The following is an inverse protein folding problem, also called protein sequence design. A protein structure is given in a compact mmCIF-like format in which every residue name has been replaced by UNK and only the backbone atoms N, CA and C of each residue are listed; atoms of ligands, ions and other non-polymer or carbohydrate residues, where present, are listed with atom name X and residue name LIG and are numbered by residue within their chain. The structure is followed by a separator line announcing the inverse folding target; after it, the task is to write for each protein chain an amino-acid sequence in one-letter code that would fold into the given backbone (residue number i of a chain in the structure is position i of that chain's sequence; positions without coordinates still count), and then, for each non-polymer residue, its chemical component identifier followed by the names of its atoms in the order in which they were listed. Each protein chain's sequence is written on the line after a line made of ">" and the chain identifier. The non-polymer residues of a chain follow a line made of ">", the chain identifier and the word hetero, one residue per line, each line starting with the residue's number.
data_IF_925833155019
#
_entry.id   IF_925833155019
#
_cell.length_a   1.000
_cell.length_b   1.000
_cell.length_c   1.000
_cell.angle_alpha   90.00
_cell.angle_beta   90.00
_cell.angle_gamma   90.00
#
_symmetry.space_group_name_H-M   'P 1'
#
loop_
_entity.id
_entity.type
_entity.pdbx_description
1 polymer ?
#
# COMPACT_ATOMS: atom_id res chain seq x y z
N UNK A 1 26.61 50.26 -8.74
CA UNK A 1 25.34 48.86 -8.99
C UNK A 1 25.78 48.05 -8.20
N UNK A 2 24.26 47.60 -7.33
CA UNK A 2 24.97 46.41 -6.50
C UNK A 2 24.12 45.22 -6.97
N UNK A 3 24.71 44.52 -6.96
CA UNK A 3 24.14 42.92 -7.17
C UNK A 3 23.56 42.52 -5.75
N UNK A 4 22.07 42.49 -5.87
CA UNK A 4 21.51 41.69 -4.51
C UNK A 4 20.94 40.01 -4.94
N UNK A 5 22.00 39.36 -3.57
CA UNK A 5 22.04 37.89 -3.77
C UNK A 5 20.40 37.57 -3.18
N UNK A 6 20.64 36.29 -4.20
CA UNK A 6 19.11 35.54 -4.26
C UNK A 6 19.49 34.50 -2.91
N UNK A 7 19.06 34.26 -1.66
CA UNK A 7 18.99 33.23 -0.79
C UNK A 7 18.16 32.34 -1.05
N UNK A 8 18.68 31.25 -1.48
CA UNK A 8 17.94 29.98 -1.90
C UNK A 8 17.50 29.34 -0.40
N UNK A 9 16.39 29.24 -0.40
CA UNK A 9 15.88 28.74 1.06
C UNK A 9 15.85 27.27 0.54
N UNK A 10 16.42 26.25 0.91
CA UNK A 10 16.95 24.97 1.22
C UNK A 10 16.75 24.76 3.10
N UNK A 11 15.82 24.41 3.27
CA UNK A 11 15.86 24.25 4.92
C UNK A 11 13.92 23.69 5.24
N UNK A 12 13.33 22.99 5.11
CA UNK A 12 12.46 22.25 5.42
C UNK A 12 12.28 20.62 5.45
N UNK A 13 12.77 20.17 4.97
CA UNK A 13 12.42 18.67 4.46
C UNK A 13 13.23 17.61 5.42
N UNK A 14 14.19 17.80 5.86
CA UNK A 14 15.02 16.91 7.02
C UNK A 14 14.65 16.48 8.41
N UNK A 15 13.87 17.72 8.88
CA UNK A 15 13.05 17.59 9.83
C UNK A 15 11.99 17.06 10.19
N UNK A 16 11.41 16.98 8.99
CA UNK A 16 10.08 16.03 9.60
C UNK A 16 10.21 14.57 9.99
N UNK A 17 11.28 13.95 9.32
CA UNK A 17 11.66 12.38 8.88
C UNK A 17 12.32 12.15 10.58
N UNK A 18 12.64 12.46 11.32
CA UNK A 18 13.02 12.34 12.53
C UNK A 18 11.87 12.86 13.45
N UNK A 19 11.10 13.86 13.54
CA UNK A 19 10.11 13.93 14.12
C UNK A 19 9.00 12.66 14.70
N UNK A 20 9.12 11.80 13.39
CA UNK A 20 8.05 10.70 13.33
C UNK A 20 8.40 9.46 14.16
N UNK A 21 9.92 9.53 14.20
CA UNK A 21 10.84 8.59 14.83
C UNK A 21 10.32 8.31 16.07
N UNK A 22 10.72 9.59 16.68
CA UNK A 22 10.45 9.92 18.03
C UNK A 22 9.14 9.48 19.19
N UNK A 23 8.18 9.86 17.63
CA UNK A 23 6.97 10.11 18.16
C UNK A 23 6.34 8.72 18.41
N UNK A 24 6.51 7.37 17.39
CA UNK A 24 6.07 5.99 17.98
C UNK A 24 6.86 5.41 18.78
N UNK A 25 7.80 6.20 19.50
CA UNK A 25 7.94 5.77 21.13
C UNK A 25 7.70 5.96 22.27
N UNK A 26 6.98 7.50 22.02
CA UNK A 26 5.43 8.25 22.60
C UNK A 26 4.57 7.61 22.53
N UNK A 27 4.40 6.47 21.85
CA UNK A 27 2.97 5.90 21.70
C UNK A 27 2.21 5.47 22.54
N UNK A 28 2.23 5.87 23.63
CA UNK A 28 1.14 5.48 24.96
C UNK A 28 0.56 6.55 25.20
N UNK A 29 -0.75 6.53 24.44
CA UNK A 29 -2.16 6.68 24.36
C UNK A 29 -2.81 7.32 23.64
N UNK A 30 -2.07 7.46 22.38
CA UNK A 30 -2.94 8.23 21.28
C UNK A 30 -3.45 7.65 20.71
N UNK A 31 -5.05 7.56 20.24
CA UNK A 31 -5.90 7.23 19.71
C UNK A 31 -5.73 6.85 18.80
N UNK A 32 -5.92 5.52 17.58
CA UNK A 32 -5.96 5.28 16.09
C UNK A 32 -5.74 6.49 14.98
N UNK A 33 -7.36 7.34 15.35
CA UNK A 33 -7.88 8.38 14.80
C UNK A 33 -6.16 9.33 14.70
N UNK A 34 -5.74 9.91 15.83
CA UNK A 34 -5.07 10.81 15.92
C UNK A 34 -3.62 10.20 14.76
N UNK A 35 -3.11 9.03 15.36
CA UNK A 35 -1.88 8.75 14.48
C UNK A 35 -2.26 8.06 13.28
N UNK A 36 -3.60 8.02 12.68
CA UNK A 36 -3.79 7.97 11.38
C UNK A 36 -3.88 9.24 10.43
N UNK A 37 -3.97 10.60 11.05
CA UNK A 37 -3.70 12.01 10.54
C UNK A 37 -2.81 12.26 10.49
N UNK A 38 -1.54 11.88 11.58
CA UNK A 38 -0.02 12.16 11.63
C UNK A 38 0.59 11.50 10.56
N UNK A 39 -0.07 9.85 10.29
CA UNK A 39 0.75 9.29 9.37
C UNK A 39 0.39 9.51 7.95
N UNK A 40 -1.04 10.38 7.71
CA UNK A 40 -1.47 10.48 6.31
C UNK A 40 -0.34 12.14 6.09
N UNK A 41 -0.45 13.02 6.98
CA UNK A 41 0.44 14.14 6.60
C UNK A 41 1.99 13.86 6.74
N UNK A 42 2.24 13.24 7.65
CA UNK A 42 3.52 12.62 7.11
C UNK A 42 3.85 12.01 5.81
N UNK A 43 2.69 11.28 4.95
CA UNK A 43 3.19 10.65 3.58
C UNK A 43 2.79 11.72 2.67
N UNK A 44 1.89 12.70 2.52
CA UNK A 44 1.80 13.66 1.99
C UNK A 44 3.34 15.00 1.97
N UNK A 45 3.87 14.73 2.68
CA UNK A 45 5.33 15.40 3.25
C UNK A 45 6.41 15.04 2.07
N UNK A 46 5.86 13.84 1.41
CA UNK A 46 6.93 12.80 0.67
C UNK A 46 7.11 12.92 -0.72
N UNK A 47 8.26 12.47 -0.99
CA UNK A 47 8.02 12.61 -3.19
C UNK A 47 9.39 14.28 -2.61
N UNK A 48 9.68 14.35 -4.43
CA UNK A 48 10.45 15.83 -4.43
C UNK A 48 11.84 15.12 -3.62
N UNK A 49 12.59 14.24 -3.15
CA UNK A 49 13.79 13.99 -2.93
C UNK A 49 13.73 13.14 -1.21
N UNK A 50 12.53 12.79 -1.13
CA UNK A 50 12.70 12.34 0.40
C UNK A 50 11.41 10.98 -0.20
N UNK A 51 12.23 9.83 0.11
CA UNK A 51 11.10 8.78 -0.80
C UNK A 51 10.74 7.32 -0.21
N UNK A 52 9.70 7.14 0.19
CA UNK A 52 9.11 6.04 1.24
C UNK A 52 9.46 4.66 0.59
N UNK A 53 10.46 3.64 1.22
CA UNK A 53 10.70 2.46 0.71
C UNK A 53 9.78 1.48 1.62
N UNK A 54 9.04 0.64 0.25
CA UNK A 54 7.74 -0.09 1.04
C UNK A 54 8.67 -1.11 0.71
N UNK A 55 7.82 -2.38 1.60
CA UNK A 55 7.99 -3.90 1.31
C UNK A 55 6.77 -4.73 1.22
N UNK A 56 6.30 -5.72 0.46
CA UNK A 56 4.86 -6.63 0.69
C UNK A 56 6.21 -8.00 1.81
N UNK A 57 5.13 -7.70 2.64
CA UNK A 57 6.34 -8.98 3.98
C UNK A 57 5.62 -10.09 3.42
N UNK A 58 4.18 -10.31 2.90
CA UNK A 58 3.26 -12.23 2.92
C UNK A 58 2.65 -11.67 1.81
N UNK A 59 2.79 -12.91 0.79
CA UNK A 59 1.53 -13.05 -0.21
C UNK A 59 0.73 -13.54 -0.12
N UNK A 60 1.26 -14.78 0.51
CA UNK A 60 0.02 -15.84 0.49
C UNK A 60 0.61 -16.82 1.83
N UNK A 61 -0.45 -17.81 1.74
CA UNK A 61 -0.55 -18.69 3.20
C UNK A 61 0.42 -19.17 3.74
N UNK A 62 1.69 -19.44 3.02
CA UNK A 62 2.85 -20.33 2.94
C UNK A 62 3.52 -19.15 3.66
N UNK A 63 3.61 -17.78 3.81
CA UNK A 63 4.57 -16.90 4.66
C UNK A 63 3.63 -16.47 5.82
N UNK A 64 4.92 -16.44 6.96
CA UNK A 64 4.38 -16.62 8.36
C UNK A 64 4.23 -15.02 8.68
N UNK A 65 3.13 -14.17 8.74
CA UNK A 65 2.80 -12.58 9.04
C UNK A 65 4.41 -12.23 9.89
N UNK A 66 4.64 -12.57 10.91
CA UNK A 66 5.98 -12.53 12.25
C UNK A 66 7.27 -12.28 11.32
N UNK A 67 7.20 -11.03 11.43
CA UNK A 67 8.74 -10.09 10.67
C UNK A 67 10.32 -10.98 10.83
N UNK A 68 10.20 -11.46 12.06
CA UNK A 68 11.15 -12.63 12.23
C UNK A 68 11.08 -13.69 11.52
N UNK A 69 10.69 -13.82 11.17
CA UNK A 69 10.33 -15.34 10.64
C UNK A 69 10.98 -15.48 8.88
N UNK A 70 11.86 -16.15 8.67
CA UNK A 70 12.79 -16.87 7.68
C UNK A 70 11.60 -16.63 6.35
N UNK A 71 10.74 -16.65 6.30
CA UNK A 71 9.60 -16.95 5.13
C UNK A 71 9.37 -15.39 4.66
N UNK A 72 8.93 -14.39 6.00
CA UNK A 72 8.77 -12.74 5.83
C UNK A 72 9.43 -12.14 4.90
N UNK A 73 9.46 -11.31 4.27
CA UNK A 73 9.99 -10.85 3.17
C UNK A 73 10.37 -9.33 4.33
N UNK A 74 10.21 -9.12 5.21
CA UNK A 74 10.85 -7.76 6.03
C UNK A 74 12.33 -8.64 6.58
N UNK A 75 12.24 -9.65 6.96
CA UNK A 75 13.04 -9.98 7.51
C UNK A 75 14.55 -10.74 6.38
N UNK A 76 13.94 -10.90 5.49
CA UNK A 76 14.96 -11.01 4.32
C UNK A 76 15.27 -9.63 3.91
N UNK A 77 14.90 -8.85 3.54
CA UNK A 77 15.33 -7.35 3.32
C UNK A 77 16.41 -7.11 4.22
N UNK A 78 15.93 -7.57 5.67
CA UNK A 78 17.11 -6.60 6.74
C UNK A 78 18.37 -7.84 6.44
N UNK A 79 18.52 -8.73 6.42
CA UNK A 79 19.01 -9.49 6.45
C UNK A 79 19.98 -9.59 5.36
N UNK A 80 19.55 -9.05 4.33
CA UNK A 80 20.59 -8.57 2.63
C UNK A 80 20.92 -7.41 2.79
N UNK A 81 20.26 -6.45 3.54
CA UNK A 81 20.63 -5.30 3.98
C UNK A 81 21.21 -4.22 4.93
N UNK A 82 20.68 -5.03 5.82
CA UNK A 82 20.67 -4.41 7.37
C UNK A 82 19.95 -3.15 7.83
N UNK A 83 18.50 -2.96 6.94
CA UNK A 83 17.85 -1.94 7.14
C UNK A 83 16.48 -2.60 6.93
N UNK A 84 15.51 -2.13 7.81
CA UNK A 84 13.75 -2.03 7.67
C UNK A 84 13.34 -1.42 6.52
N UNK A 85 12.44 -1.69 5.49
CA UNK A 85 11.37 -0.76 5.20
C UNK A 85 10.81 0.32 6.02
N UNK A 86 10.82 1.23 5.55
CA UNK A 86 9.79 1.93 6.70
C UNK A 86 7.84 2.03 6.70
N UNK A 87 7.49 0.98 5.22
CA UNK A 87 6.18 0.85 5.28
C UNK A 87 6.15 -0.78 5.13
N UNK A 88 5.62 -1.77 5.60
CA UNK A 88 5.61 -2.91 5.20
C UNK A 88 3.95 -3.37 5.34
N UNK A 89 3.99 -4.39 4.42
CA UNK A 89 2.30 -4.68 4.12
C UNK A 89 2.30 -6.28 4.31
N UNK A 90 1.27 -6.42 4.80
CA UNK A 90 0.72 -7.80 5.17
C UNK A 90 -0.60 -8.24 4.16
N UNK A 91 -0.50 -8.79 3.46
CA UNK A 91 -1.96 -9.41 2.73
C UNK A 91 -2.54 -10.09 3.64
N UNK A 92 -4.09 -10.07 3.30
CA UNK A 92 -4.86 -10.85 3.89
C UNK A 92 -6.01 -11.74 2.63
N UNK A 93 -5.60 -12.45 2.65
CA UNK A 93 -6.14 -13.45 1.42
C UNK A 93 -7.33 -14.37 1.77
N UNK A 94 -8.77 -14.29 1.23
CA UNK A 94 -9.80 -14.81 1.89
C UNK A 94 -10.21 -16.07 0.90
N UNK A 95 -8.92 -16.39 0.20
CA UNK A 95 -9.16 -17.37 -0.82
C UNK A 95 -8.97 -18.45 -0.35
N UNK A 96 -7.91 -18.85 0.34
CA UNK A 96 -7.66 -19.38 1.49
C UNK A 96 -7.74 -19.50 2.73
N UNK A 97 -8.91 -19.91 3.08
CA UNK A 97 -9.93 -20.09 4.38
C UNK A 97 -9.73 -21.57 5.00
N UNK A 98 -9.29 -22.03 5.87
CA UNK A 98 -9.01 -20.70 7.13
C UNK A 98 -7.52 -19.96 7.50
N UNK A 99 -8.18 -18.54 7.43
CA UNK A 99 -7.09 -17.71 7.66
C UNK A 99 -6.52 -17.37 9.14
N UNK A 100 -5.37 -17.34 9.21
CA UNK A 100 -5.64 -17.45 11.28
C UNK A 100 -5.51 -15.73 11.28
N UNK A 101 -6.15 -15.08 11.31
CA UNK A 101 -6.57 -13.80 11.61
C UNK A 101 -5.72 -12.65 12.89
N UNK A 102 -5.84 -14.02 13.84
CA UNK A 102 -5.07 -13.54 15.17
C UNK A 102 -3.69 -13.10 15.05
N UNK A 103 -2.72 -13.70 13.88
CA UNK A 103 -1.24 -14.05 13.45
C UNK A 103 -0.94 -13.08 12.66
N UNK A 104 -2.13 -12.84 11.72
CA UNK A 104 -2.05 -11.26 10.52
C UNK A 104 -2.20 -10.19 11.69
N UNK A 105 -2.90 -10.29 12.18
CA UNK A 105 -3.40 -9.11 13.26
C UNK A 105 -1.49 -8.44 14.28
N UNK A 106 -1.49 -9.79 15.03
CA UNK A 106 -0.27 -9.52 15.56
C UNK A 106 0.89 -8.89 15.12
N UNK A 107 1.13 -9.87 13.48
CA UNK A 107 2.40 -9.27 12.55
C UNK A 107 1.77 -7.81 12.08
N UNK A 108 0.44 -7.54 11.55
CA UNK A 108 0.39 -5.97 11.37
C UNK A 108 1.24 -5.06 12.91
N UNK A 109 0.16 -5.51 13.68
CA UNK A 109 0.66 -4.72 15.28
C UNK A 109 2.35 -4.52 15.43
N UNK A 110 3.06 -5.79 14.97
CA UNK A 110 4.84 -5.98 15.34
C UNK A 110 5.46 -4.60 14.23
N UNK A 111 4.91 -4.47 13.20
CA UNK A 111 5.75 -3.51 12.11
C UNK A 111 5.50 -1.93 12.68
N UNK A 112 4.04 -1.99 12.83
CA UNK A 112 3.50 -0.84 14.11
C UNK A 112 4.83 -0.70 15.21
N UNK A 113 4.83 -1.45 16.01
CA UNK A 113 5.39 -1.53 17.37
C UNK A 113 7.18 -1.12 16.82
N UNK A 114 7.42 -1.61 15.58
CA UNK A 114 8.95 -1.53 14.97
C UNK A 114 9.37 -0.05 14.73
N UNK A 115 8.41 0.78 14.48
CA UNK A 115 7.82 2.26 13.71
C UNK A 115 7.76 1.89 12.04
N UNK A 116 7.47 0.70 11.31
CA UNK A 116 6.93 0.95 10.19
C UNK A 116 5.42 1.93 10.33
N UNK A 117 5.32 2.26 9.21
CA UNK A 117 3.82 2.56 8.66
C UNK A 117 3.34 1.24 8.67
N UNK A 118 1.97 0.57 8.79
CA UNK A 118 1.12 -0.72 8.40
C UNK A 118 0.60 -0.58 7.28
N UNK A 119 0.74 -1.20 6.45
CA UNK A 119 0.04 -1.37 5.44
C UNK A 119 -0.95 -2.98 5.37
N UNK A 120 -2.18 -3.16 4.75
CA UNK A 120 -2.70 -4.05 4.33
C UNK A 120 -3.75 -4.32 2.92
N UNK A 121 -2.93 -4.96 2.55
CA UNK A 121 -3.82 -5.62 1.46
C UNK A 121 -4.82 -6.92 1.41
N UNK A 122 -5.76 -6.66 0.72
CA UNK A 122 -6.81 -7.23 0.92
C UNK A 122 -7.43 -8.19 -0.62
N UNK A 123 -7.18 -9.53 -0.77
CA UNK A 123 -8.02 -10.38 -1.64
C UNK A 123 -9.68 -10.73 -1.32
N UNK A 124 -10.53 -10.43 -1.16
CA UNK A 124 -11.58 -10.77 -1.28
C UNK A 124 -12.06 -12.01 -2.19
N UNK A 125 -12.46 -13.45 -1.61
CA UNK A 125 -12.79 -14.57 -2.30
C UNK A 125 -13.82 -14.03 -3.06
N UNK A 126 -13.77 -15.18 -4.61
CA UNK A 126 -15.39 -14.31 -5.17
C UNK A 126 -16.63 -14.47 -4.37
N UNK A 127 -17.34 -14.09 -4.06
CA UNK A 127 -18.45 -13.80 -3.83
C UNK A 127 -19.51 -14.80 -4.33
N UNK A 128 -19.27 -15.53 -5.31
CA UNK A 128 -20.48 -16.77 -6.03
C UNK A 128 -19.87 -18.23 -6.11
N UNK A 129 -18.77 -17.70 -4.29
CA UNK A 129 -17.97 -19.31 -4.03
C UNK A 129 -16.90 -20.37 -5.14
N UNK A 130 -16.73 -19.28 -6.10
CA UNK A 130 -16.27 -19.81 -7.56
C UNK A 130 -14.89 -19.36 -7.58
N UNK A 131 -14.10 -19.58 -8.31
CA UNK A 131 -12.81 -19.37 -7.96
C UNK A 131 -12.38 -18.59 -8.19
N UNK A 132 -11.20 -17.74 -7.91
CA UNK A 132 -11.03 -15.82 -7.88
C UNK A 132 -11.09 -15.34 -8.56
N UNK A 133 -10.86 -16.01 -10.02
CA UNK A 133 -11.04 -15.28 -11.39
C UNK A 133 -12.50 -15.62 -12.16
N UNK A 134 -13.53 -16.42 -11.43
CA UNK A 134 -14.10 -17.03 -12.04
C UNK A 134 -15.99 -15.81 -11.77
N UNK A 135 -16.71 -16.44 -13.09
CA UNK A 135 -18.06 -15.29 -13.12
C UNK A 135 -18.67 -14.66 -12.14
N UNK A 136 -19.24 -13.65 -11.53
CA UNK A 136 -19.86 -13.47 -10.48
C UNK A 136 -21.20 -12.18 -11.56
N UNK A 137 -22.23 -12.20 -10.66
CA UNK A 137 -23.27 -11.33 -11.10
C UNK A 137 -23.05 -10.48 -9.65
N UNK A 138 -22.15 -9.17 -9.81
CA UNK A 138 -21.76 -8.45 -9.08
C UNK A 138 -22.75 -7.45 -8.55
N UNK A 139 -24.43 -7.35 -9.55
CA UNK A 139 -25.44 -6.34 -8.80
C UNK A 139 -26.22 -7.47 -7.49
N UNK A 140 -25.64 -8.30 -7.67
CA UNK A 140 -26.58 -9.09 -6.53
C UNK A 140 -26.09 -8.94 -5.26
N UNK A 141 -24.27 -8.50 -4.83
CA UNK A 141 -24.07 -8.12 -3.78
C UNK A 141 -24.98 -6.43 -3.64
N UNK A 142 -25.66 -5.82 -4.24
CA UNK A 142 -26.48 -5.03 -4.22
C UNK A 142 -27.76 -4.91 -4.37
N UNK A 143 -28.01 -5.70 -4.58
CA UNK A 143 -30.02 -6.48 -4.46
C UNK A 143 -30.20 -5.80 -3.23
N UNK A 144 -31.76 -5.79 -3.31
CA UNK A 144 -32.72 -5.03 -2.45
C UNK A 144 -33.01 -6.70 -1.22
N UNK A 145 -33.12 -7.67 -2.19
CA UNK A 145 -32.96 -8.95 -1.69
C UNK A 145 -32.25 -9.79 -1.25
N UNK A 146 -32.39 -10.52 -0.06
CA UNK A 146 -31.24 -11.32 0.42
C UNK A 146 -30.98 -12.37 -0.61
N UNK A 147 -29.77 -12.75 -0.94
CA UNK A 147 -29.37 -14.10 -1.51
C UNK A 147 -27.49 -14.33 -0.95
N UNK A 148 -27.38 -15.46 -1.72
CA UNK A 148 -25.84 -16.10 -0.97
C UNK A 148 -24.66 -15.35 -1.47
N UNK A 149 -24.63 -14.52 -2.94
CA UNK A 149 -23.53 -13.69 -2.92
C UNK A 149 -23.12 -12.75 -2.14
N UNK A 150 -24.61 -12.10 -1.92
CA UNK A 150 -24.64 -10.61 -0.70
C UNK A 150 -24.21 -11.26 0.58
N UNK A 151 -24.89 -12.37 1.03
CA UNK A 151 -24.46 -12.91 2.21
C UNK A 151 -22.75 -13.39 2.34
N UNK A 152 -21.99 -13.70 1.48
CA UNK A 152 -20.56 -14.08 1.38
C UNK A 152 -19.54 -12.70 1.49
N UNK A 153 -20.08 -11.67 1.01
CA UNK A 153 -19.26 -10.95 0.34
C UNK A 153 -19.48 -9.85 1.89
N UNK A 154 -20.80 -9.81 2.43
CA UNK A 154 -20.82 -9.03 4.11
C UNK A 154 -20.08 -9.84 4.57
N UNK A 155 -19.99 -10.90 4.95
CA UNK A 155 -19.50 -12.26 6.01
C UNK A 155 -17.97 -12.07 5.71
N UNK A 156 -17.52 -11.66 4.47
CA UNK A 156 -15.98 -11.22 4.40
C UNK A 156 -15.51 -10.13 4.75
N UNK A 157 -16.46 -8.68 4.69
CA UNK A 157 -16.12 -7.48 4.84
C UNK A 157 -16.64 -7.34 6.85
N UNK A 158 -17.33 -8.36 7.28
CA UNK A 158 -17.47 -8.38 8.62
C UNK A 158 -16.25 -8.80 9.12
N UNK A 159 -15.48 -9.88 8.60
CA UNK A 159 -14.56 -10.47 8.98
C UNK A 159 -13.70 -9.06 8.84
N UNK A 160 -13.22 -9.20 7.92
CA UNK A 160 -11.89 -7.73 7.45
C UNK A 160 -12.40 -6.92 8.64
N UNK A 161 -13.77 -5.91 8.94
CA UNK A 161 -13.85 -5.23 10.03
C UNK A 161 -13.65 -5.21 11.25
N UNK A 162 -13.45 -6.67 11.68
CA UNK A 162 -13.23 -7.30 12.97
C UNK A 162 -11.68 -7.10 12.87
N UNK A 163 -11.04 -7.54 12.07
CA UNK A 163 -9.37 -7.52 11.93
C UNK A 163 -8.92 -5.99 11.96
N UNK A 164 -9.69 -5.05 11.19
CA UNK A 164 -9.46 -3.76 11.49
C UNK A 164 -9.78 -3.00 12.78
N UNK A 165 -10.92 -3.15 13.16
CA UNK A 165 -11.37 -2.97 14.73
C UNK A 165 -10.02 -3.08 16.07
N UNK A 166 -9.63 -4.61 15.68
CA UNK A 166 -8.79 -5.19 16.38
C UNK A 166 -6.95 -4.28 16.85
N UNK A 167 -7.13 -3.72 14.98
CA UNK A 167 -5.90 -3.01 15.24
C UNK A 167 -6.23 -1.35 15.58
N UNK A 168 -7.52 -0.58 15.46
CA UNK A 168 -7.78 0.01 15.62
C UNK A 168 -7.64 0.41 17.02
N UNK A 169 -7.97 -0.91 18.06
CA UNK A 169 -8.50 -0.46 19.42
C UNK A 169 -6.86 -0.88 20.16
N UNK A 170 -5.98 -1.28 19.63
CA UNK A 170 -4.66 -1.07 19.80
C UNK A 170 -3.86 0.22 19.48
N UNK A 171 -4.49 1.23 18.79
CA UNK A 171 -4.14 2.43 18.16
C UNK A 171 -3.08 2.38 16.69
N UNK A 172 -3.31 1.50 16.29
CA UNK A 172 -2.99 1.11 14.90
C UNK A 172 -3.55 1.80 13.76
N UNK A 173 -3.08 2.76 13.16
CA UNK A 173 -3.60 3.36 11.98
C UNK A 173 -3.36 1.98 10.38
N UNK A 174 -3.62 2.33 9.79
CA UNK A 174 -3.31 1.29 8.51
C UNK A 174 -3.31 1.95 7.42
N UNK A 175 -2.71 1.85 6.42
CA UNK A 175 -2.62 2.25 5.16
C UNK A 175 -3.55 0.89 4.32
N UNK A 176 -5.02 0.87 3.73
CA UNK A 176 -5.83 -0.27 3.47
C UNK A 176 -6.34 0.08 2.27
N UNK A 177 -5.66 -1.25 1.40
CA UNK A 177 -6.23 -1.33 -0.40
C UNK A 177 -6.98 -2.51 -0.26
N UNK A 178 -8.35 -2.19 -0.19
CA UNK A 178 -9.41 -3.51 -0.18
C UNK A 178 -9.79 -4.28 -1.67
N UNK A 179 -9.21 -3.58 -2.66
CA UNK A 179 -8.89 -4.46 -3.89
C UNK A 179 -7.65 -4.11 -4.44
N UNK A 180 -6.53 -4.67 -4.74
CA UNK A 180 -5.25 -4.75 -5.54
C UNK A 180 -5.54 -4.95 -6.51
N UNK A 181 -5.08 -3.95 -7.68
CA UNK A 181 -4.91 -3.77 -8.97
C UNK A 181 -6.82 -3.92 -9.32
N UNK A 182 -7.24 -2.89 -8.96
CA UNK A 182 -8.53 -2.25 -9.05
C UNK A 182 -9.22 -3.12 -10.84
N UNK A 183 -8.22 -2.94 -11.79
CA UNK A 183 -8.83 -2.93 -12.94
C UNK A 183 -8.32 -4.46 -13.51
N UNK A 184 -7.65 -5.25 -12.73
CA UNK A 184 -7.36 -6.38 -13.09
C UNK A 184 -8.29 -7.17 -13.58
N UNK A 185 -8.36 -7.47 -15.24
CA UNK A 185 -9.93 -8.43 -15.47
C UNK A 185 -9.24 -9.63 -15.43
N UNK A 186 -8.78 -10.47 -14.73
CA UNK A 186 -8.58 -11.97 -14.02
C UNK A 186 -8.88 -12.20 -12.83
N UNK A 187 -8.86 -10.80 -12.02
CA UNK A 187 -9.77 -10.72 -10.93
C UNK A 187 -11.43 -10.71 -11.47
N UNK A 188 -12.03 -11.46 -9.84
CA UNK A 188 -13.47 -11.33 -9.94
C UNK A 188 -14.15 -9.79 -9.98
N UNK A 189 -13.40 -9.14 -8.75
CA UNK A 189 -14.34 -7.72 -9.30
C UNK A 189 -14.14 -6.52 -10.40
N UNK A 190 -13.36 -7.27 -11.23
CA UNK A 190 -12.52 -6.10 -12.42
C UNK A 190 -13.13 -6.80 -13.43
N UNK A 191 -14.12 -7.80 -13.85
CA UNK A 191 -13.99 -8.37 -15.24
C UNK A 191 -14.90 -7.79 -16.26
N UNK A 192 -15.98 -7.52 -15.14
CA UNK A 192 -17.38 -6.77 -16.33
C UNK A 192 -17.05 -5.53 -16.21
N UNK A 193 -17.59 -4.42 -15.61
CA UNK A 193 -17.58 -2.98 -15.74
C UNK A 193 -16.25 -1.77 -14.70
N UNK A 194 -15.85 -1.22 -15.20
CA UNK A 194 -15.16 0.03 -13.80
C UNK A 194 -16.21 0.50 -13.45
N UNK A 195 -17.66 0.58 -13.66
CA UNK A 195 -18.66 0.79 -12.79
C UNK A 195 -18.84 -0.13 -11.48
N UNK A 196 -18.54 -0.91 -11.61
CA UNK A 196 -19.30 -2.26 -10.85
C UNK A 196 -18.01 -2.08 -9.27
N UNK A 197 -16.33 -2.13 -9.97
CA UNK A 197 -15.44 -1.92 -9.16
C UNK A 197 -15.28 -0.48 -8.39
N UNK A 198 -15.97 0.41 -8.94
CA UNK A 198 -16.53 1.48 -8.44
C UNK A 198 -17.32 1.91 -7.38
N UNK A 199 -18.29 0.92 -7.46
CA UNK A 199 -19.44 0.73 -6.40
C UNK A 199 -18.79 -0.32 -5.13
N UNK A 200 -18.30 -1.01 -5.37
CA UNK A 200 -17.79 -2.53 -4.48
C UNK A 200 -16.98 -1.20 -3.56
N UNK A 201 -15.89 -0.20 -4.23
CA UNK A 201 -14.74 -0.03 -3.33
C UNK A 201 -15.49 1.09 -2.61
N UNK A 202 -16.99 2.20 -2.59
CA UNK A 202 -17.25 2.59 -2.28
C UNK A 202 -17.82 1.87 -1.24
N UNK A 203 -18.68 0.68 -1.46
CA UNK A 203 -19.48 -0.23 -0.45
C UNK A 203 -18.63 -0.37 0.57
N UNK A 204 -17.45 -0.69 0.29
CA UNK A 204 -16.20 -1.38 1.26
C UNK A 204 -16.01 -0.32 2.69
N UNK A 205 -16.01 1.35 1.65
CA UNK A 205 -15.66 2.61 2.51
C UNK A 205 -16.68 2.58 2.89
N UNK A 206 -17.90 2.84 2.78
CA UNK A 206 -19.22 3.42 3.53
C UNK A 206 -19.18 2.05 4.45
N UNK A 207 -19.08 1.11 4.92
CA UNK A 207 -19.21 0.11 5.47
C UNK A 207 -18.84 0.01 6.51
N UNK A 208 -17.18 0.21 5.95
CA UNK A 208 -16.09 0.37 7.04
C UNK A 208 -16.11 1.30 8.12
N UNK A 209 -16.44 2.59 7.05
CA UNK A 209 -16.56 4.06 7.96
C UNK A 209 -17.49 4.18 8.75
N UNK A 210 -19.13 4.38 7.77
CA UNK A 210 -20.69 4.26 8.65
C UNK A 210 -21.15 3.75 9.50
N UNK A 211 -20.58 2.09 8.99
CA UNK A 211 -21.61 1.05 9.56
C UNK A 211 -20.38 0.38 10.58
N UNK A 212 -19.39 0.16 10.23
CA UNK A 212 -18.62 0.00 11.56
C UNK A 212 -17.66 0.40 12.67
N UNK A 213 -17.77 2.03 12.25
CA UNK A 213 -16.84 3.32 12.89
C UNK A 213 -15.99 3.03 12.83
N UNK A 214 -15.07 2.66 11.32
CA UNK A 214 -13.42 2.20 11.54
C UNK A 214 -12.92 3.59 11.18
N UNK A 215 -11.86 4.46 12.38
CA UNK A 215 -11.65 5.31 11.75
C UNK A 215 -10.24 5.70 12.07
N UNK A 216 -9.30 4.94 11.68
CA UNK A 216 -7.88 4.58 11.91
C UNK A 216 -7.45 4.22 10.01
N UNK A 217 -8.22 4.06 9.24
CA UNK A 217 -8.21 3.75 7.92
C UNK A 217 -7.20 4.81 6.82
N UNK A 218 -6.62 4.55 6.52
CA UNK A 218 -5.64 5.46 5.18
C UNK A 218 -6.44 4.66 4.18
N UNK A 219 -7.21 4.74 3.24
CA UNK A 219 -7.61 4.60 2.35
C UNK A 219 -6.89 4.40 0.80
N UNK A 220 -6.04 3.61 0.54
CA UNK A 220 -5.43 3.39 -1.11
C UNK A 220 -6.42 2.59 -2.44
N UNK A 221 -6.17 3.45 -2.74
CA UNK A 221 -6.43 2.80 -4.47
C UNK A 221 -5.76 2.78 -5.24
N UNK A 222 -5.94 1.30 -6.10
CA UNK A 222 -4.58 0.42 -5.86
C UNK A 222 -4.79 0.07 -7.93
N UNK A 223 -4.06 0.39 -8.80
CA UNK A 223 -4.29 -0.01 -10.12
C UNK A 223 -3.27 -0.82 -10.76
N UNK A 224 -3.40 -1.59 -11.81
CA UNK A 224 -2.62 -2.57 -12.63
C UNK A 224 -1.64 -1.18 -13.03
N UNK A 225 0.01 -1.45 -13.90
CA UNK A 225 0.58 -1.01 -14.86
C UNK A 225 -0.21 -0.42 -16.21
N UNK A 226 -1.11 -0.85 -16.29
CA UNK A 226 -1.93 -0.38 -17.38
C UNK A 226 -2.00 1.19 -18.10
N UNK A 227 -2.25 1.50 -19.21
CA UNK A 227 -2.13 2.54 -19.73
C UNK A 227 -2.97 3.70 -19.35
N UNK A 228 -4.39 3.48 -18.82
CA UNK A 228 -5.83 4.06 -19.17
C UNK A 228 -6.57 4.11 -17.78
N UNK A 229 -6.03 3.80 -16.49
CA UNK A 229 -6.83 2.75 -15.43
C UNK A 229 -7.09 3.54 -14.72
N UNK A 230 -6.21 4.51 -14.07
CA UNK A 230 -6.49 5.31 -12.89
C UNK A 230 -7.64 6.33 -12.58
N UNK A 231 -7.77 7.11 -13.85
CA UNK A 231 -9.14 7.59 -14.06
C UNK A 231 -10.30 7.33 -14.27
N UNK A 232 -10.55 6.04 -14.85
CA UNK A 232 -11.24 5.47 -15.19
C UNK A 232 -12.03 4.45 -14.20
N UNK A 233 -10.89 3.97 -13.19
CA UNK A 233 -11.72 3.38 -12.37
C UNK A 233 -11.37 3.97 -10.76
N UNK A 234 -11.86 5.33 -10.80
CA UNK A 234 -11.27 5.97 -9.86
C UNK A 234 -12.44 6.38 -8.57
N UNK A 235 -12.64 6.01 -7.67
CA UNK A 235 -14.30 6.07 -6.96
C UNK A 235 -14.50 6.70 -6.31
N UNK A 236 -13.35 8.18 -5.97
CA UNK A 236 -13.45 9.56 -6.18
C UNK A 236 -13.05 10.03 -5.26
N UNK A 237 -12.65 11.60 -4.83
CA UNK A 237 -11.56 11.71 -3.70
C UNK A 237 -11.82 11.93 -2.46
N UNK A 238 -13.77 11.59 -2.33
CA UNK A 238 -13.95 11.62 -1.20
C UNK A 238 -13.79 10.04 -0.35
N UNK A 239 -13.04 9.07 -1.39
CA UNK A 239 -13.26 8.05 -0.84
C UNK A 239 -11.75 7.32 -0.61
N UNK A 240 -10.70 7.77 -1.13
CA UNK A 240 -9.46 7.82 -1.28
C UNK A 240 -8.33 8.85 -0.60
N UNK A 241 -7.03 8.43 -0.45
CA UNK A 241 -6.09 9.37 0.52
C UNK A 241 -5.08 9.15 -0.25
N UNK A 242 -4.54 7.88 -0.61
CA UNK A 242 -3.32 7.55 -1.20
C UNK A 242 -3.86 6.58 -2.43
N UNK A 243 -3.28 7.38 -3.81
CA UNK A 243 -3.25 6.42 -5.31
C UNK A 243 -2.31 6.00 -5.21
N UNK A 244 -2.19 4.60 -5.85
CA UNK A 244 -1.22 4.01 -6.13
C UNK A 244 -1.29 3.51 -7.79
N UNK A 245 0.18 2.66 -8.08
CA UNK A 245 -0.43 1.74 -9.30
C UNK A 245 0.71 1.09 -9.57
N UNK A 246 0.96 -0.18 -9.77
CA UNK A 246 1.97 -0.79 -10.23
C UNK A 246 2.50 -0.76 -10.92
N UNK A 247 4.07 -0.87 -11.09
CA UNK A 247 5.22 -0.98 -11.92
C UNK A 247 6.00 -2.05 -11.88
N UNK A 248 6.02 -3.06 -13.37
CA UNK A 248 6.81 -4.00 -13.33
C UNK A 248 8.08 -3.93 -14.61
N UNK A 249 8.61 -4.19 -14.38
CA UNK A 249 10.37 -4.77 -15.60
C UNK A 249 10.38 -3.21 -15.53
N UNK A 250 11.54 -3.56 -16.19
CA UNK A 250 13.04 -1.94 -16.39
C UNK A 250 12.51 -0.80 -16.43
N UNK A 251 11.57 -0.86 -16.92
CA UNK A 251 10.75 0.72 -17.50
C UNK A 251 10.44 1.60 -16.84
N UNK A 252 9.90 0.50 -15.41
CA UNK A 252 9.72 1.62 -14.30
C UNK A 252 8.48 2.77 -14.96
N UNK A 253 7.62 2.71 -15.17
CA UNK A 253 6.54 3.65 -15.73
C UNK A 253 5.58 3.89 -14.58
N UNK A 254 5.12 5.38 -14.69
CA UNK A 254 3.52 5.72 -14.07
C UNK A 254 2.68 6.44 -15.50
N UNK A 255 1.95 5.90 -15.74
CA UNK A 255 1.07 5.92 -16.69
C UNK A 255 0.26 6.97 -15.97
N UNK A 256 -0.36 8.04 -16.49
CA UNK A 256 -1.54 8.54 -15.92
C UNK A 256 -0.81 9.66 -15.03
N UNK A 257 0.73 9.49 -14.75
CA UNK A 257 1.53 10.59 -13.57
C UNK A 257 0.82 12.23 -13.76
N UNK A 258 0.60 12.76 -14.88
CA UNK A 258 0.00 14.08 -14.89
C UNK A 258 -1.27 13.99 -14.26
N UNK A 259 -2.38 13.46 -14.62
CA UNK A 259 -3.84 12.77 -13.83
C UNK A 259 -3.01 13.22 -12.16
N UNK A 260 -2.12 12.69 -11.75
CA UNK A 260 -2.07 11.81 -10.31
C UNK A 260 -1.45 13.03 -9.61
N UNK A 261 -0.37 13.69 -10.33
CA UNK A 261 0.17 14.89 -9.83
C UNK A 261 -1.04 16.30 -9.76
N UNK A 262 -2.02 15.98 -10.29
CA UNK A 262 -3.21 17.07 -10.08
C UNK A 262 -3.98 16.36 -8.52
N UNK A 263 -4.14 15.12 -8.27
CA UNK A 263 -4.23 14.65 -7.10
C UNK A 263 -3.89 14.87 -5.78
N UNK A 264 -2.10 14.63 -6.41
CA UNK A 264 -1.54 15.25 -4.64
C UNK A 264 -1.58 16.52 -4.80
N UNK A 265 -1.92 17.78 -5.68
CA UNK A 265 -1.85 18.83 -5.22
C UNK A 265 -3.34 19.01 -4.78
N UNK A 266 -3.99 18.31 -4.61
CA UNK A 266 -5.45 18.08 -4.18
C UNK A 266 -5.41 17.25 -2.42
N UNK A 267 -4.17 17.22 -2.22
CA UNK A 267 -3.74 16.79 -1.07
C UNK A 267 -3.91 15.17 -1.01
N UNK A 268 -3.68 14.68 -2.19
CA UNK A 268 -3.47 12.87 -2.10
C UNK A 268 -2.33 12.88 -2.20
N UNK A 269 -1.85 11.33 -1.43
CA UNK A 269 -0.42 10.89 -1.51
C UNK A 269 -0.78 9.86 -3.23
N UNK A 270 0.86 9.70 -3.78
CA UNK A 270 0.70 9.10 -4.51
C UNK A 270 2.15 8.57 -4.95
N UNK A 271 1.70 7.44 -4.99
CA UNK A 271 3.06 6.20 -5.07
C UNK A 271 3.36 4.86 -6.10
N UNK A 272 4.58 4.30 -6.29
CA UNK A 272 4.42 2.88 -6.85
C UNK A 272 3.42 1.41 -5.73
N UNK A 273 2.88 1.55 -5.79
CA UNK A 273 2.18 0.58 -5.00
C UNK A 273 2.54 -0.87 -5.04
N UNK A 274 2.81 -1.49 -6.45
CA UNK A 274 3.67 -2.61 -6.56
C UNK A 274 4.94 -2.14 -7.52
N UNK A 275 6.34 -2.59 -6.87
CA UNK A 275 6.90 -2.62 -7.85
C UNK A 275 8.22 -3.96 -7.82
N UNK A 276 8.17 -4.35 -8.98
CA UNK A 276 9.02 -5.24 -9.93
C UNK A 276 10.24 -5.06 -10.57
N UNK A 277 11.17 -4.87 -10.55
CA UNK A 277 12.27 -3.79 -10.93
C UNK A 277 13.26 -4.87 -12.35
N UNK A 278 12.64 -6.35 -11.95
CA UNK A 278 13.41 -7.49 -12.91
C UNK A 278 11.97 -8.21 -13.02
N UNK A 279 11.77 -9.44 -14.44
CA UNK A 279 11.39 -10.25 -14.60
C UNK A 279 12.14 -11.89 -14.27
N UNK A 280 11.74 -12.77 -14.06
CA UNK A 280 12.35 -14.26 -13.62
C UNK A 280 13.81 -14.53 -14.52
N UNK A 281 13.23 -14.05 -16.11
CA UNK A 281 14.55 -14.38 -17.19
C UNK A 281 15.47 -13.31 -17.33
N UNK A 282 15.21 -12.05 -17.04
CA UNK A 282 16.30 -11.39 -17.46
C UNK A 282 17.82 -11.34 -16.28
N UNK A 283 18.70 -10.43 -16.53
CA UNK A 283 19.93 -10.41 -15.59
C UNK A 283 19.52 -9.55 -14.20
N UNK A 284 20.43 -9.70 -13.35
CA UNK A 284 20.37 -8.60 -12.26
C UNK A 284 19.92 -6.87 -12.78
N UNK A 285 18.97 -6.63 -11.74
CA UNK A 285 18.50 -4.93 -12.28
C UNK A 285 19.35 -4.33 -11.30
N UNK A 286 19.64 -2.98 -11.25
CA UNK A 286 20.32 -1.82 -10.51
C UNK A 286 19.03 -1.70 -9.47
N UNK A 287 18.91 -1.25 -8.31
CA UNK A 287 18.43 -1.36 -7.30
C UNK A 287 18.34 0.60 -7.64
N UNK A 288 19.35 0.71 -7.57
CA UNK A 288 19.63 2.74 -8.22
C UNK A 288 18.21 3.15 -9.24
N UNK A 289 18.19 2.61 -10.22
CA UNK A 289 17.59 2.50 -10.95
C UNK A 289 16.34 2.97 -10.41
N UNK A 290 15.56 2.50 -9.66
CA UNK A 290 14.34 2.94 -8.73
C UNK A 290 14.31 4.50 -8.79
N UNK A 291 15.34 4.87 -7.97
CA UNK A 291 15.76 6.27 -7.44
C UNK A 291 16.16 7.55 -8.48
N UNK A 292 16.87 6.84 -9.66
CA UNK A 292 16.88 7.97 -10.63
C UNK A 292 16.05 7.93 -11.76
N UNK A 293 14.73 7.33 -11.16
CA UNK A 293 13.73 7.82 -11.98
C UNK A 293 12.50 8.18 -11.01
N UNK A 294 12.68 7.85 -9.70
CA UNK A 294 12.11 9.07 -8.93
C UNK A 294 12.05 10.60 -8.75
N UNK A 295 13.60 10.61 -9.13
CA UNK A 295 14.20 11.88 -9.16
C UNK A 295 14.05 12.34 -10.50
N UNK A 296 13.94 12.02 -11.67
CA UNK A 296 13.91 12.24 -12.93
C UNK A 296 12.53 11.94 -13.71
N UNK A 297 12.29 11.53 -13.60
CA UNK A 297 10.96 11.06 -14.13
C UNK A 297 9.54 11.30 -13.05
N UNK A 298 9.51 10.84 -12.18
CA UNK A 298 8.42 11.00 -11.38
C UNK A 298 8.41 11.81 -9.67
N UNK A 299 9.29 12.66 -9.94
CA UNK A 299 9.52 13.28 -8.16
C UNK A 299 8.52 13.53 -7.42
N UNK A 300 7.25 13.60 -7.78
CA UNK A 300 6.33 13.98 -7.01
C UNK A 300 5.63 12.48 -6.49
N UNK A 301 5.99 11.33 -6.89
CA UNK A 301 5.36 10.13 -6.08
C UNK A 301 5.88 10.03 -4.44
N UNK A 302 5.48 9.83 -3.64
CA UNK A 302 5.90 9.72 -2.16
C UNK A 302 7.19 8.55 -2.11
N UNK A 303 6.94 7.49 -2.45
CA UNK A 303 7.74 6.58 -2.38
C UNK A 303 7.34 5.02 -3.60
N UNK A 304 7.69 3.88 -3.08
CA UNK A 304 7.68 2.79 -4.10
C UNK A 304 7.35 1.79 -2.91
N UNK A 305 6.51 0.56 -3.03
CA UNK A 305 6.47 -0.89 -2.08
C UNK A 305 7.04 -1.75 -3.23
N UNK A 306 8.24 -2.77 -2.84
CA UNK A 306 8.15 -4.01 -3.66
C UNK A 306 7.47 -4.78 -3.26
N UNK A 307 6.97 -5.49 -4.36
CA UNK A 307 6.43 -6.74 -4.33
C UNK A 307 7.72 -7.78 -3.81
N UNK A 308 6.43 -9.00 -3.31
CA UNK A 308 7.28 -10.09 -2.53
C UNK A 308 7.27 -11.99 -2.94
N UNK A 309 6.40 -12.02 -4.12
CA UNK A 309 6.30 -13.51 -4.56
C UNK A 309 7.81 -14.07 -4.77
N UNK A 310 8.81 -13.27 -5.42
CA UNK A 310 10.06 -13.47 -5.22
C UNK A 310 11.79 -12.32 -5.43
N UNK A 311 12.68 -13.09 -5.36
CA UNK A 311 13.49 -12.22 -4.39
C UNK A 311 14.41 -11.18 -6.00
N UNK A 312 14.01 -11.61 -7.31
CA UNK A 312 13.89 -10.71 -8.51
C UNK A 312 13.24 -9.57 -8.75
N UNK A 313 12.14 -9.42 -8.09
CA UNK A 313 11.33 -8.15 -7.76
C UNK A 313 12.20 -7.01 -6.92
N UNK A 314 12.48 -7.41 -5.98
CA UNK A 314 13.11 -6.40 -5.18
C UNK A 314 14.55 -6.51 -4.83
N UNK A 315 14.89 -5.94 -4.14
CA UNK A 315 16.64 -5.66 -3.33
C UNK A 315 17.04 -6.62 -2.99
N UNK A 316 16.66 -7.83 -2.71
CA UNK A 316 17.45 -9.18 -2.60
C UNK A 316 17.90 -10.19 -3.39
N UNK A 317 16.69 -10.04 -4.45
CA UNK A 317 17.50 -10.58 -5.75
C UNK A 317 18.30 -9.50 -7.28
N UNK A 318 18.37 -8.24 -6.45
CA UNK A 318 18.60 -7.70 -7.37
C UNK A 318 20.39 -6.60 -6.87
N UNK A 319 20.84 -6.03 -7.91
CA UNK A 319 22.32 -5.21 -7.64
C UNK A 319 22.12 -4.23 -6.75
N UNK A 320 23.21 -3.59 -6.26
CA UNK A 320 22.91 -2.35 -5.08
C UNK A 320 21.40 -2.04 -4.34
N UNK A 321 20.87 -2.99 -3.64
CA UNK A 321 20.01 -3.31 -2.92
C UNK A 321 20.27 -2.50 -1.46
N UNK A 322 21.37 -3.07 -1.50
CA UNK A 322 21.82 -2.05 0.13
C UNK A 322 22.02 -0.53 0.22
N UNK A 323 22.63 -0.43 -1.48
CA UNK A 323 23.02 0.81 -1.61
C UNK A 323 21.78 1.89 -1.64
N UNK A 324 20.81 1.33 -2.05
CA UNK A 324 19.53 1.79 -2.68
C UNK A 324 18.68 2.42 -0.99
N UNK A 325 18.82 1.60 -0.16
CA UNK A 325 18.36 1.73 1.45
C UNK A 325 18.95 2.20 2.07
N UNK A 326 20.59 2.59 1.91
CA UNK A 326 21.35 3.84 2.60
C UNK A 326 21.49 4.99 2.26
N UNK A 327 21.19 5.63 0.23
CA UNK A 327 20.38 6.58 0.25
C UNK A 327 20.09 7.78 1.52
N UNK A 328 20.17 8.59 1.14
CA UNK A 328 19.97 9.57 1.91
C UNK A 328 18.26 10.44 1.83
N UNK A 329 18.20 9.73 0.69
CA UNK A 329 17.18 9.95 -0.39
C UNK A 329 15.51 8.93 -0.17
N UNK A 330 15.99 8.37 0.37
CA UNK A 330 14.91 7.25 0.77
C UNK A 330 15.17 6.50 2.13
N UNK A 331 13.93 6.92 2.49
CA UNK A 331 13.44 6.81 3.85
C UNK A 331 13.27 5.42 4.75
N UNK A 332 13.97 4.55 5.46
CA UNK A 332 14.27 3.07 6.18
C UNK A 332 14.41 3.19 7.03
N UNK A 333 13.99 2.65 7.86
CA UNK A 333 14.46 1.75 9.53
C UNK A 333 16.01 1.23 9.44
N UNK A 334 16.66 1.67 10.97
CA UNK A 334 17.90 0.93 11.24
C UNK A 334 17.66 -0.23 11.75
#
# INVERSE_FOLDING_TARGET
>A
MRMRGLAVFVFAAVFAASAFGEATEAAGGKSAAAARAEVLEYLRGLGNGSYLFGQVATWVHNENPDMEHGSNWLKKVYDHTGRLPRYGVITYDFHDDPFPDEAWNAGVKKMWDRGMIAGVYTFFANPAGVSWNGPVDIDLIFAAEDNATKRNFYGQMDRMAGNLRWLRDRGVPVVYTPFVESDDRNKWHAKETNEHIIRLYRLVHDYFVKDKGLDNIIWAYHTTQNHVALEKYYPGDAYVDVIGKSAYGRGLVFSEYAWAVERKKAGKVIWWAELGIRDNSGPRADCMDVLRKLEGSFPELAGFVFWSDAGYYNVVGNDNGRQLMESPRIVTLK
#
